data_IF_012689110659
#
_entry.id   IF_012689110659
#
_cell.length_a   1.000
_cell.length_b   1.000
_cell.length_c   1.000
_cell.angle_alpha   90.00
_cell.angle_beta   90.00
_cell.angle_gamma   90.00
#
_symmetry.space_group_name_H-M   'P 1'
#
loop_
_entity.id
_entity.type
_entity.pdbx_description
1 polymer ?
#
# COMPACT_ATOMS: atom_id res chain seq x y z
N UNK A 1 0.10 -7.80 9.60
CA UNK A 1 1.07 -7.41 8.80
C UNK A 1 1.95 -8.90 8.82
N UNK A 2 2.04 -9.41 8.11
CA UNK A 2 3.22 -10.92 8.60
C UNK A 2 3.69 -10.86 6.89
N UNK A 3 5.14 -10.93 6.68
CA UNK A 3 5.89 -11.20 5.69
C UNK A 3 5.42 -12.36 5.20
N UNK A 4 5.59 -12.23 3.57
CA UNK A 4 5.54 -13.38 2.76
C UNK A 4 6.64 -14.39 3.02
N UNK A 5 6.18 -15.81 2.95
CA UNK A 5 6.92 -16.97 3.00
C UNK A 5 8.63 -16.95 1.91
N UNK A 6 9.61 -16.98 2.51
CA UNK A 6 10.87 -16.82 2.09
C UNK A 6 10.87 -18.07 1.05
N UNK A 7 10.84 -17.58 -0.42
CA UNK A 7 11.10 -18.42 -1.76
C UNK A 7 12.38 -19.63 -1.57
N UNK A 8 11.94 -20.70 -2.03
CA UNK A 8 13.28 -21.98 -2.14
C UNK A 8 14.08 -21.94 -3.17
N UNK A 9 13.95 -21.38 -4.64
CA UNK A 9 14.59 -21.09 -5.42
C UNK A 9 15.51 -20.22 -5.39
N UNK A 10 17.12 -20.09 -5.48
CA UNK A 10 18.33 -19.14 -5.41
C UNK A 10 17.40 -17.98 -5.94
N UNK A 11 17.27 -18.21 -7.32
CA UNK A 11 16.83 -16.48 -7.69
C UNK A 11 15.86 -15.80 -6.82
N UNK A 12 14.73 -16.85 -6.38
CA UNK A 12 13.59 -15.93 -6.04
C UNK A 12 13.85 -15.41 -4.53
N UNK A 13 14.85 -16.40 -3.35
CA UNK A 13 15.53 -15.73 -2.60
C UNK A 13 16.02 -14.68 -2.69
N UNK A 14 16.92 -14.58 -3.56
CA UNK A 14 18.11 -13.21 -3.79
C UNK A 14 16.95 -12.28 -3.97
N UNK A 15 15.66 -12.43 -4.67
CA UNK A 15 15.15 -11.04 -4.93
C UNK A 15 14.14 -10.67 -3.73
N UNK A 16 13.56 -11.82 -2.54
CA UNK A 16 13.11 -11.68 -1.50
C UNK A 16 14.45 -10.59 -0.57
N UNK A 17 15.26 -11.44 -0.61
CA UNK A 17 16.14 -10.54 0.62
C UNK A 17 16.45 -9.17 0.01
N UNK A 18 17.14 -9.05 -0.86
CA UNK A 18 16.98 -7.43 -1.66
C UNK A 18 15.67 -6.76 -1.83
N UNK A 19 14.43 -7.04 -1.67
CA UNK A 19 13.23 -6.51 -1.35
C UNK A 19 13.27 -6.18 0.28
N UNK A 20 13.84 -7.11 1.04
CA UNK A 20 13.60 -7.13 2.38
C UNK A 20 14.58 -5.97 2.71
N UNK A 21 15.76 -5.65 2.29
CA UNK A 21 16.81 -5.16 2.36
C UNK A 21 16.57 -3.56 2.08
N UNK A 22 15.84 -3.37 0.57
CA UNK A 22 15.84 -2.19 0.43
C UNK A 22 14.14 -1.27 1.08
N UNK A 23 14.63 -0.71 2.19
CA UNK A 23 13.37 -0.01 3.23
C UNK A 23 13.19 1.10 3.05
N UNK A 24 13.61 1.85 1.81
CA UNK A 24 13.47 3.60 1.67
C UNK A 24 13.15 3.56 0.32
N UNK A 25 12.44 5.16 -0.28
CA UNK A 25 12.37 5.35 -1.43
C UNK A 25 13.14 6.90 -1.42
N UNK A 26 13.15 7.18 -2.34
CA UNK A 26 13.66 8.81 -2.30
C UNK A 26 12.10 9.44 -2.84
N UNK A 27 11.95 10.12 -1.76
CA UNK A 27 10.45 10.55 -2.07
C UNK A 27 10.11 12.17 -2.59
N UNK A 28 9.75 11.79 -4.02
CA UNK A 28 9.24 13.47 -4.57
C UNK A 28 9.14 14.75 -3.77
N UNK A 29 8.66 15.88 -4.29
CA UNK A 29 8.00 17.17 -3.51
C UNK A 29 6.52 16.93 -3.11
N UNK A 30 6.69 16.67 -2.39
CA UNK A 30 4.50 16.75 -1.59
C UNK A 30 3.85 17.64 -1.92
N UNK A 31 3.94 19.00 -2.67
CA UNK A 31 2.94 19.97 -2.14
C UNK A 31 2.00 19.25 -3.45
N UNK A 32 2.04 19.03 -4.66
CA UNK A 32 0.67 18.21 -5.39
C UNK A 32 0.22 17.46 -5.04
N UNK A 33 1.30 16.25 -4.47
CA UNK A 33 0.71 14.92 -4.01
C UNK A 33 -0.66 15.34 -2.64
N UNK A 34 -0.22 16.00 -2.04
CA UNK A 34 -0.85 16.95 -0.58
C UNK A 34 -2.43 17.62 -0.74
N UNK A 35 -2.15 18.12 -1.99
CA UNK A 35 -3.22 18.76 -2.85
C UNK A 35 -4.48 17.46 -3.41
N UNK A 36 -3.42 16.55 -4.10
CA UNK A 36 -4.59 15.90 -4.70
C UNK A 36 -5.19 14.41 -3.83
N UNK A 37 -4.90 14.45 -2.56
CA UNK A 37 -4.63 13.74 -1.42
C UNK A 37 -6.06 13.97 -0.99
N UNK A 38 -5.95 15.46 -0.90
CA UNK A 38 -7.16 16.65 -0.14
C UNK A 38 -8.48 16.41 -0.57
N UNK A 39 -8.12 16.48 -1.99
CA UNK A 39 -9.27 16.34 -3.34
C UNK A 39 -10.04 14.92 -3.35
N UNK A 40 -8.96 13.65 -2.95
CA UNK A 40 -9.10 12.32 -2.63
C UNK A 40 -10.18 12.27 -1.61
N UNK A 41 -9.61 12.44 -0.44
CA UNK A 41 -10.48 12.77 0.97
C UNK A 41 -11.60 13.32 0.61
N UNK A 42 -12.16 14.29 0.23
CA UNK A 42 -13.36 14.99 -0.32
C UNK A 42 -14.48 14.25 -1.04
N UNK A 43 -13.99 13.49 -1.81
CA UNK A 43 -14.35 12.72 -2.94
C UNK A 43 -14.67 11.60 -2.39
N UNK A 44 -14.16 10.96 -1.38
CA UNK A 44 -14.56 9.90 -0.85
C UNK A 44 -16.00 10.08 -0.16
N UNK A 45 -15.76 11.41 0.55
CA UNK A 45 -17.47 12.07 1.76
C UNK A 45 -18.48 11.85 0.56
N UNK A 46 -18.33 11.77 -0.91
CA UNK A 46 -19.59 12.06 -1.79
C UNK A 46 -20.06 10.52 -2.18
N UNK A 47 -19.55 9.30 -1.56
CA UNK A 47 -19.82 8.05 -2.05
C UNK A 47 -19.73 7.68 -3.33
N UNK A 48 -19.32 9.11 -4.63
CA UNK A 48 -19.57 8.32 -5.94
C UNK A 48 -18.57 8.08 -6.34
N UNK A 49 -18.65 6.81 -7.09
CA UNK A 49 -17.72 5.97 -7.69
C UNK A 49 -16.45 6.75 -8.80
N UNK A 50 -17.10 7.54 -9.45
CA UNK A 50 -16.62 8.27 -10.70
C UNK A 50 -15.98 9.16 -9.98
N UNK A 51 -15.83 9.95 -9.20
CA UNK A 51 -15.35 11.39 -8.34
C UNK A 51 -14.08 10.02 -7.89
N UNK A 52 -14.62 9.16 -6.73
CA UNK A 52 -13.36 8.77 -6.50
C UNK A 52 -12.17 7.51 -7.26
N UNK A 53 -12.56 7.16 -8.34
CA UNK A 53 -11.70 7.16 -9.54
C UNK A 53 -11.06 8.24 -10.21
N UNK A 54 -11.58 9.43 -10.17
CA UNK A 54 -10.97 10.47 -11.28
C UNK A 54 -10.25 10.97 -10.19
N UNK A 55 -10.26 11.18 -8.81
CA UNK A 55 -9.36 11.63 -7.72
C UNK A 55 -8.10 10.75 -7.64
N UNK A 56 -8.27 9.58 -7.42
CA UNK A 56 -7.53 8.52 -7.51
C UNK A 56 -6.46 8.41 -8.58
N UNK A 57 -6.74 8.48 -9.87
CA UNK A 57 -6.30 8.38 -11.09
C UNK A 57 -4.84 9.65 -11.30
N UNK A 58 -5.79 10.86 -10.84
CA UNK A 58 -4.66 11.62 -10.71
C UNK A 58 -3.61 11.84 -9.70
N UNK A 59 -4.11 11.45 -8.33
CA UNK A 59 -2.89 10.75 -6.95
C UNK A 59 -1.90 9.84 -7.88
N UNK A 60 -2.36 9.12 -8.54
CA UNK A 60 -1.44 8.16 -9.31
C UNK A 60 -0.22 8.25 -9.99
N UNK A 61 -1.00 9.43 -10.98
CA UNK A 61 -0.83 10.45 -12.35
C UNK A 61 0.54 10.92 -11.73
N UNK A 62 0.13 11.45 -10.91
CA UNK A 62 1.67 12.41 -10.03
C UNK A 62 2.38 11.74 -9.83
N UNK A 63 2.07 10.49 -8.62
CA UNK A 63 3.14 9.58 -8.30
C UNK A 63 3.95 9.22 -8.96
N UNK A 64 3.28 8.59 -10.44
CA UNK A 64 4.08 7.86 -11.14
C UNK A 64 4.54 8.97 -11.39
N UNK A 65 4.00 10.21 -11.97
CA UNK A 65 5.20 11.57 -13.01
C UNK A 65 6.27 11.73 -12.01
N UNK A 66 6.01 11.58 -10.87
CA UNK A 66 7.21 12.07 -9.73
C UNK A 66 8.44 10.95 -9.49
N UNK A 67 8.03 9.71 -9.79
CA UNK A 67 8.59 8.71 -9.66
C UNK A 67 9.65 8.65 -11.23
N UNK A 68 8.97 9.49 -11.98
CA UNK A 68 9.44 8.77 -13.61
C UNK A 68 9.09 7.70 -14.47
N UNK A 69 8.21 7.28 -13.84
CA UNK A 69 7.57 5.96 -14.60
C UNK A 69 6.58 6.19 -15.33
N UNK A 70 5.57 5.24 -15.74
CA UNK A 70 5.03 5.10 -16.64
C UNK A 70 3.00 4.97 -15.49
N UNK A 71 2.11 5.42 -15.79
CA UNK A 71 1.31 5.43 -15.00
C UNK A 71 0.39 4.19 -15.08
N UNK A 72 0.02 3.80 -13.75
CA UNK A 72 -0.85 2.54 -14.03
C UNK A 72 -2.03 2.49 -14.33
N UNK A 73 -2.82 1.66 -15.23
CA UNK A 73 -4.13 1.96 -14.88
C UNK A 73 -5.08 1.56 -13.83
N UNK A 74 -6.18 2.65 -13.61
CA UNK A 74 -6.84 1.91 -12.33
C UNK A 74 -8.58 2.35 -12.59
N UNK A 75 -8.65 1.45 -11.51
CA UNK A 75 -10.53 0.92 -11.63
C UNK A 75 -10.83 0.89 -10.19
N UNK A 76 -11.61 1.96 -9.53
CA UNK A 76 -12.63 1.68 -8.25
C UNK A 76 -13.74 1.16 -8.68
N UNK A 77 -13.69 -0.16 -7.60
CA UNK A 77 -14.75 -1.02 -7.80
C UNK A 77 -15.68 -1.03 -6.24
N UNK A 78 -17.11 -0.93 -6.67
CA UNK A 78 -17.92 -1.01 -5.84
C UNK A 78 -17.60 -1.69 -4.02
N UNK A 79 -18.49 -2.72 -3.68
CA UNK A 79 -18.32 -3.66 -2.68
C UNK A 79 -17.76 -5.08 -3.55
N UNK A 80 -16.79 -5.20 -2.43
CA UNK A 80 -15.71 -6.18 -2.63
C UNK A 80 -16.55 -7.31 -2.65
N UNK A 81 -15.89 -8.81 -3.49
CA UNK A 81 -16.68 -10.14 -3.52
C UNK A 81 -16.17 -10.59 -1.93
N UNK A 82 -17.45 -11.30 -1.56
CA UNK A 82 -17.24 -12.13 0.45
C UNK A 82 -17.01 -13.80 -0.63
N UNK A 83 -15.18 -13.83 -0.01
CA UNK A 83 -14.93 -14.72 -0.02
C UNK A 83 -14.77 -15.39 1.21
N UNK A 84 -15.52 -16.50 1.49
CA UNK A 84 -15.88 -16.90 2.81
C UNK A 84 -15.09 -18.19 2.62
N UNK A 85 -13.97 -18.70 3.18
CA UNK A 85 -12.85 -19.31 3.61
C UNK A 85 -13.86 -19.96 4.94
N UNK A 86 -13.54 -21.54 5.59
CA UNK A 86 -14.18 -21.70 6.62
C UNK A 86 -13.56 -21.33 7.46
N UNK A 87 -12.50 -20.56 7.84
CA UNK A 87 -11.54 -20.07 9.04
C UNK A 87 -11.15 -18.67 9.26
N UNK A 88 -11.38 -17.77 7.99
CA UNK A 88 -11.10 -16.13 8.01
C UNK A 88 -11.93 -15.59 6.69
N UNK A 89 -12.16 -14.50 6.32
CA UNK A 89 -12.34 -14.09 5.46
C UNK A 89 -11.04 -12.81 5.78
N UNK A 90 -10.15 -12.84 4.67
CA UNK A 90 -9.46 -11.93 3.92
C UNK A 90 -9.94 -11.04 3.50
N UNK A 91 -9.81 -10.01 3.42
CA UNK A 91 -10.19 -8.40 3.11
C UNK A 91 -9.39 -7.66 2.05
N UNK A 92 -9.36 -8.62 0.79
CA UNK A 92 -8.32 -7.53 -0.21
C UNK A 92 -9.17 -6.46 -0.58
N UNK A 93 -8.52 -5.24 -0.38
CA UNK A 93 -9.35 -3.72 -0.28
C UNK A 93 -8.22 -2.76 -1.88
N UNK A 94 -7.51 -3.92 -1.98
CA UNK A 94 -7.17 -3.67 -3.52
C UNK A 94 -6.33 -4.85 -4.28
N UNK A 95 -5.95 -4.93 -5.66
CA UNK A 95 -5.20 -5.73 -6.59
C UNK A 95 -4.08 -4.93 -7.52
N UNK A 96 -3.06 -5.36 -7.67
CA UNK A 96 -2.27 -5.20 -8.77
C UNK A 96 -2.19 -6.28 -9.66
N UNK A 97 -2.58 -5.84 -10.92
CA UNK A 97 -2.40 -7.48 -11.97
C UNK A 97 -0.90 -7.19 -12.83
N UNK A 98 -0.57 -7.99 -12.47
CA UNK A 98 1.05 -8.41 -13.14
C UNK A 98 1.09 -7.81 -14.72
N UNK A 99 0.09 -9.03 -15.48
CA UNK A 99 0.13 -9.41 -16.81
C UNK A 99 -0.40 -7.22 -17.46
N UNK A 100 -1.21 -7.14 -16.81
CA UNK A 100 -1.75 -5.70 -17.15
C UNK A 100 -1.54 -4.57 -16.44
N UNK A 101 -1.01 -4.38 -15.86
CA UNK A 101 -0.38 -3.20 -14.88
C UNK A 101 -1.72 -2.62 -14.00
N UNK A 102 -2.90 -3.59 -14.02
CA UNK A 102 -3.84 -2.69 -13.56
C UNK A 102 -4.20 -2.80 -12.11
N UNK A 103 -4.60 -1.97 -11.49
CA UNK A 103 -4.30 -1.32 -9.92
C UNK A 103 -6.36 -1.34 -9.90
N UNK A 104 -6.85 -2.44 -9.21
CA UNK A 104 -8.04 -2.03 -8.89
C UNK A 104 -8.22 -2.29 -7.57
N UNK A 105 -9.13 -0.92 -7.09
CA UNK A 105 -9.52 -0.75 -5.44
C UNK A 105 -11.20 -0.91 -5.41
N UNK A 106 -11.14 -1.87 -4.39
CA UNK A 106 -12.65 -1.60 -3.59
C UNK A 106 -13.36 -0.73 -2.65
N UNK A 107 -13.84 0.59 -2.98
CA UNK A 107 -13.82 1.47 -2.66
C UNK A 107 -15.10 1.46 -1.02
N UNK A 108 -15.57 0.22 -1.16
CA UNK A 108 -16.59 -0.32 -0.18
C UNK A 108 -16.41 -1.35 1.02
N UNK A 109 -16.49 -1.87 2.11
CA UNK A 109 -16.20 -2.64 2.72
C UNK A 109 -17.41 -4.13 2.43
N UNK A 110 -17.27 -4.99 2.43
CA UNK A 110 -18.17 -5.96 1.95
C UNK A 110 -19.63 -6.27 2.42
N UNK A 111 -19.41 -6.47 3.77
CA UNK A 111 -20.29 -6.91 4.79
C UNK A 111 -21.24 -5.50 4.83
N UNK A 112 -20.86 -4.16 5.36
CA UNK A 112 -21.48 -3.24 5.94
C UNK A 112 -21.60 -2.98 4.18
N UNK A 113 -20.93 -3.05 3.34
CA UNK A 113 -21.12 -2.08 1.96
C UNK A 113 -21.30 -0.55 2.06
N UNK A 114 -20.43 -0.05 3.16
CA UNK A 114 -20.22 1.16 3.44
C UNK A 114 -18.96 2.03 2.78
N UNK A 115 -18.41 2.86 2.56
CA UNK A 115 -17.23 3.61 2.30
C UNK A 115 -16.14 2.95 3.19
N UNK A 116 -15.33 2.64 2.80
CA UNK A 116 -13.72 2.13 3.68
C UNK A 116 -13.58 3.84 3.86
N UNK A 117 -12.53 3.30 5.65
CA UNK A 117 -12.02 4.78 5.96
C UNK A 117 -11.06 5.14 4.94
N UNK A 118 -10.61 6.55 4.78
CA UNK A 118 -10.14 7.36 3.96
C UNK A 118 -8.46 6.80 4.09
N UNK A 119 -8.30 6.51 5.41
CA UNK A 119 -6.81 5.64 5.69
C UNK A 119 -6.66 4.92 5.00
N UNK A 120 -7.17 3.69 5.83
CA UNK A 120 -7.25 2.36 4.55
C UNK A 120 -7.05 2.47 3.43
N UNK A 121 -8.02 3.39 2.55
CA UNK A 121 -8.03 3.10 1.16
C UNK A 121 -6.80 4.08 0.81
N UNK A 122 -6.25 4.97 1.13
CA UNK A 122 -5.09 5.51 0.55
C UNK A 122 -4.08 4.79 0.94
N UNK A 123 -4.05 3.84 2.10
CA UNK A 123 -2.77 3.11 2.47
C UNK A 123 -3.04 1.76 1.82
N UNK A 124 -3.98 1.35 0.82
CA UNK A 124 -3.82 0.20 0.09
C UNK A 124 -3.96 1.03 -1.49
N UNK A 125 -4.73 2.17 -1.49
CA UNK A 125 -4.01 2.48 -2.76
C UNK A 125 -2.34 3.30 -3.01
N UNK A 126 -1.71 3.49 -1.82
CA UNK A 126 -0.25 3.53 -1.68
C UNK A 126 0.72 2.00 -1.78
N UNK A 127 0.24 0.69 -1.51
CA UNK A 127 0.24 -0.30 -1.44
C UNK A 127 0.34 -1.07 -2.63
N UNK A 128 -0.69 -0.93 -3.45
CA UNK A 128 -0.62 -1.55 -5.01
C UNK A 128 0.24 -0.55 -5.78
N UNK A 129 0.18 0.80 -5.55
CA UNK A 129 1.17 1.55 -6.40
C UNK A 129 2.67 1.23 -6.12
N UNK A 130 2.90 0.90 -4.80
CA UNK A 130 4.04 0.18 -4.06
C UNK A 130 5.16 -1.14 -5.38
N UNK A 131 3.62 -2.03 -5.63
CA UNK A 131 3.59 -3.34 -6.37
C UNK A 131 4.48 -3.17 -7.89
N UNK A 132 3.52 -1.48 -8.49
CA UNK A 132 3.74 -0.95 -9.84
C UNK A 132 5.03 -0.31 -9.42
N UNK A 133 6.02 0.24 -8.86
CA UNK A 133 7.21 0.77 -8.68
C UNK A 133 7.78 -0.58 -8.57
N UNK A 134 8.13 -1.58 -7.52
CA UNK A 134 8.72 -2.65 -7.37
C UNK A 134 9.05 -3.50 -8.81
N UNK A 135 8.29 -3.45 -9.87
CA UNK A 135 7.86 -4.04 -11.01
C UNK A 135 8.67 -2.92 -12.34
N UNK A 136 8.48 -1.97 -12.28
CA UNK A 136 8.96 -1.13 -13.34
C UNK A 136 10.02 -0.25 -13.11
N UNK A 137 10.16 -0.21 -11.71
CA UNK A 137 11.69 0.94 -11.07
C UNK A 137 12.15 -0.04 -10.57
N UNK A 138 12.29 -0.72 -9.58
CA UNK A 138 13.36 -1.44 -9.00
C UNK A 138 14.10 -2.96 -9.26
N UNK A 139 13.07 -3.20 -10.47
CA UNK A 139 13.46 -4.85 -10.94
C UNK A 139 13.19 -5.72 -10.20
N UNK A 140 11.98 -5.56 -9.34
CA UNK A 140 11.61 -6.49 -7.92
C UNK A 140 9.88 -7.40 -8.86
N UNK A 141 10.22 -8.20 -9.56
CA UNK A 141 8.97 -8.49 -10.52
C UNK A 141 7.84 -9.42 -9.64
N UNK A 142 8.21 -9.96 -8.87
CA UNK A 142 7.58 -10.90 -7.41
C UNK A 142 7.07 -9.71 -6.66
N UNK A 143 7.72 -9.05 -6.58
CA UNK A 143 7.51 -8.10 -5.14
C UNK A 143 6.58 -8.46 -3.90
N UNK A 144 7.51 -9.85 -3.19
CA UNK A 144 7.03 -10.14 -2.16
C UNK A 144 7.18 -9.15 -0.61
N UNK A 145 5.86 -9.30 -0.65
CA UNK A 145 5.56 -8.76 0.71
C UNK A 145 6.73 -8.79 1.91
N UNK A 146 7.63 -8.12 1.84
CA UNK A 146 9.10 -8.08 2.96
C UNK A 146 8.87 -6.98 3.63
N UNK A 147 9.76 -7.08 4.43
CA UNK A 147 10.06 -5.57 5.74
C UNK A 147 10.15 -4.64 4.51
N UNK A 148 11.02 -4.34 4.16
CA UNK A 148 11.17 -3.84 2.78
C UNK A 148 10.66 -3.17 2.30
N UNK A 149 9.18 -4.08 1.48
CA UNK A 149 8.26 -3.55 0.93
C UNK A 149 6.97 -2.72 1.80
N UNK A 150 6.72 -3.47 2.56
CA UNK A 150 6.03 -2.67 3.87
C UNK A 150 6.25 -1.28 4.15
N UNK A 151 7.67 -1.13 4.65
CA UNK A 151 8.17 0.06 4.59
C UNK A 151 8.02 1.15 3.69
N UNK A 152 8.36 0.90 2.56
CA UNK A 152 8.24 1.37 1.22
C UNK A 152 6.58 2.08 0.94
N UNK A 153 5.92 1.21 1.21
CA UNK A 153 4.73 1.30 1.18
C UNK A 153 4.18 2.40 2.17
N UNK A 154 4.27 2.13 3.14
CA UNK A 154 4.59 3.02 4.70
C UNK A 154 4.48 4.46 3.99
N UNK A 155 6.11 4.33 3.63
CA UNK A 155 7.00 5.80 3.08
C UNK A 155 5.74 6.55 2.66
N UNK A 156 5.39 5.60 1.18
CA UNK A 156 4.09 6.85 0.28
C UNK A 156 2.90 7.11 1.11
N UNK A 157 2.59 6.39 1.60
CA UNK A 157 1.57 6.99 2.36
C UNK A 157 1.86 8.08 3.25
N UNK A 158 2.86 7.94 4.40
CA UNK A 158 2.87 8.90 5.16
C UNK A 158 3.22 10.34 4.81
N UNK A 159 4.22 10.03 3.17
CA UNK A 159 4.90 11.05 2.38
C UNK A 159 3.24 11.76 1.99
N UNK A 160 2.41 11.49 1.03
CA UNK A 160 1.14 11.81 0.55
C UNK A 160 0.07 12.26 1.54
N UNK A 161 -0.02 11.39 2.50
CA UNK A 161 -0.76 11.96 3.98
C UNK A 161 0.02 13.66 4.82
N UNK A 162 1.24 13.51 4.44
CA UNK A 162 1.74 14.53 5.09
C UNK A 162 1.41 14.42 6.86
N UNK A 163 2.20 13.14 7.11
CA UNK A 163 2.16 12.81 8.40
C UNK A 163 3.61 12.22 8.84
N UNK A 164 3.64 11.94 10.42
CA UNK A 164 4.82 11.22 10.33
C UNK A 164 5.30 9.81 10.22
N UNK A 165 6.44 9.60 9.85
CA UNK A 165 6.30 8.42 9.30
C UNK A 165 6.79 7.29 10.38
N UNK A 166 5.88 5.95 10.39
CA UNK A 166 5.96 5.49 11.14
C UNK A 166 6.96 4.27 11.66
N UNK A 167 7.95 4.42 12.53
CA UNK A 167 9.22 3.30 12.50
C UNK A 167 8.23 1.77 12.76
N UNK A 168 7.83 1.01 12.07
CA UNK A 168 7.56 -0.51 12.07
C UNK A 168 8.47 -1.23 12.95
N UNK A 169 7.97 -2.33 14.35
CA UNK A 169 8.80 -2.53 14.97
C UNK A 169 8.35 -4.15 14.26
N UNK A 170 9.04 -4.82 14.10
CA UNK A 170 9.24 -6.72 13.04
C UNK A 170 9.31 -6.96 14.59
N UNK A 171 8.58 -8.53 14.65
CA UNK A 171 8.60 -9.52 15.62
C UNK A 171 9.43 -11.06 14.87
N UNK A 172 10.34 -11.11 14.88
CA UNK A 172 11.03 -12.28 13.90
C UNK A 172 9.97 -13.81 14.41
N UNK A 173 10.07 -14.87 13.10
CA UNK A 173 9.65 -15.95 13.07
C UNK A 173 10.84 -16.74 13.38
N UNK A 174 10.92 -18.18 13.62
CA UNK A 174 11.76 -19.35 13.44
C UNK A 174 12.05 -19.59 12.08
N UNK A 175 10.81 -19.81 11.22
CA UNK A 175 11.32 -20.02 9.76
C UNK A 175 11.75 -18.44 9.04
N UNK A 176 11.82 -17.14 9.48
CA UNK A 176 12.88 -16.31 9.15
C UNK A 176 12.03 -15.33 8.63
N UNK A 177 10.77 -15.64 8.45
CA UNK A 177 9.53 -14.77 8.60
C UNK A 177 9.27 -13.51 9.59
N UNK A 178 8.62 -12.64 9.71
CA UNK A 178 8.06 -11.28 9.83
C UNK A 178 6.64 -11.48 10.62
N UNK A 179 6.44 -10.56 11.69
CA UNK A 179 5.08 -9.88 11.90
C UNK A 179 5.34 -8.33 12.57
N UNK A 180 4.27 -7.55 12.52
CA UNK A 180 4.58 -6.52 12.64
C UNK A 180 4.23 -6.50 14.26
N UNK A 181 5.23 -5.87 15.35
CA UNK A 181 4.63 -5.61 16.84
C UNK A 181 3.78 -4.44 17.03
N UNK A 182 2.33 -4.56 16.83
CA UNK A 182 1.88 -3.34 16.74
C UNK A 182 1.27 -2.77 18.24
N UNK A 183 1.62 -3.30 19.04
CA UNK A 183 1.48 -2.55 20.37
C UNK A 183 2.58 -1.76 20.99
N UNK A 184 3.98 -2.38 20.10
CA UNK A 184 5.41 -1.53 20.31
C UNK A 184 5.29 -0.73 19.38
N UNK A 185 5.01 -0.34 18.08
CA UNK A 185 4.89 0.40 16.73
C UNK A 185 4.00 1.64 17.13
N UNK A 186 3.00 1.46 18.15
CA UNK A 186 1.95 2.67 18.77
C UNK A 186 2.56 3.11 19.41
N UNK A 187 2.97 2.49 20.83
CA UNK A 187 3.63 2.79 22.27
C UNK A 187 4.82 4.13 22.14
N UNK A 188 5.68 3.50 21.14
CA UNK A 188 6.69 4.66 20.28
C UNK A 188 6.95 6.47 20.02
N UNK A 189 5.49 6.28 19.32
CA UNK A 189 4.78 7.51 19.24
C UNK A 189 4.04 8.12 19.70
N UNK A 190 3.68 7.53 20.99
CA UNK A 190 2.88 8.73 22.27
C UNK A 190 4.63 9.45 22.58
N UNK A 191 3.80 11.15 22.88
CA UNK A 191 4.91 11.87 23.06
C UNK A 191 4.90 11.21 24.82
N UNK A 192 6.27 11.47 25.44
CA UNK A 192 6.56 11.45 26.80
C UNK A 192 5.65 12.31 27.21
N UNK A 193 4.82 12.50 27.72
CA UNK A 193 4.09 13.64 28.88
C UNK A 193 5.20 13.62 30.34
N UNK A 194 5.90 14.62 30.10
CA UNK A 194 7.03 15.54 31.02
C UNK A 194 6.35 16.60 31.12
#
# INVERSE_FOLDING_TARGET
MHTDTIPRTKADNAEYLRSDELRTLTLPSGESLRELAAILKESMKTDDRKQVQAASAALLAELANAFEVSPPPLKVLNARPVRVTENYATETFGDYDFDSTLIRLWMRTAVQKKMTSYGTYLSTLCHEFCHHLDVVALNLPHTYHTRGFYERSGLLYHHVQNTPVRTIIWNPHRNGTFSVDWARTMRQQSPKET
#
